data_IF_762047187694
#
_entry.id   IF_762047187694
#
_cell.length_a   1.000
_cell.length_b   1.000
_cell.length_c   1.000
_cell.angle_alpha   90.00
_cell.angle_beta   90.00
_cell.angle_gamma   90.00
#
_symmetry.space_group_name_H-M   'P 1'
#
loop_
_entity.id
_entity.type
_entity.pdbx_description
1 polymer ?
#
# COMPACT_ATOMS: atom_id res chain seq x y z
N UNK A 1 -37.99 8.53 -4.04
CA UNK A 1 -37.21 9.44 -3.80
C UNK A 1 -36.93 9.57 -2.32
N UNK A 2 -36.47 8.47 -1.67
CA UNK A 2 -36.74 8.69 -0.66
C UNK A 2 -35.84 9.32 0.90
N UNK A 3 -34.64 10.07 0.01
CA UNK A 3 -33.87 11.17 0.91
C UNK A 3 -34.54 12.64 1.17
N UNK A 4 -35.84 12.92 0.63
CA UNK A 4 -36.18 13.47 1.11
C UNK A 4 -37.70 13.97 1.05
N UNK A 5 -38.31 14.61 1.44
CA UNK A 5 -40.00 15.21 1.88
C UNK A 5 -40.90 16.15 1.31
N UNK A 6 -41.74 15.79 1.74
CA UNK A 6 -42.78 17.05 2.21
C UNK A 6 -42.44 18.29 3.16
N UNK A 7 -41.88 19.49 2.60
CA UNK A 7 -41.71 20.43 3.84
C UNK A 7 -43.15 20.52 4.61
N UNK A 8 -43.92 20.22 3.48
CA UNK A 8 -45.39 21.01 4.71
C UNK A 8 -46.03 19.44 5.75
N UNK A 9 -46.08 17.91 5.04
CA UNK A 9 -46.72 17.13 5.32
C UNK A 9 -45.89 15.86 6.05
N UNK A 10 -44.24 16.28 5.61
CA UNK A 10 -43.44 15.44 6.06
C UNK A 10 -43.07 14.04 5.21
N UNK A 11 -44.64 14.03 4.32
CA UNK A 11 -44.63 12.34 3.77
C UNK A 11 -43.46 12.30 2.85
N UNK A 12 -42.70 11.21 2.69
CA UNK A 12 -41.53 10.90 2.07
C UNK A 12 -42.12 9.62 0.71
N UNK A 13 -42.78 9.22 0.75
CA UNK A 13 -43.58 8.67 -0.85
C UNK A 13 -44.43 8.73 -0.95
N UNK A 14 -44.47 7.79 -2.39
CA UNK A 14 -45.81 7.89 -3.01
C UNK A 14 -46.58 8.80 -3.73
N UNK A 15 -46.07 10.02 -3.84
CA UNK A 15 -46.38 11.23 -4.43
C UNK A 15 -45.36 12.17 -5.84
N UNK A 16 -45.73 12.51 -6.63
CA UNK A 16 -45.20 13.60 -7.91
C UNK A 16 -44.91 14.55 -6.61
N UNK A 17 -43.29 15.43 -6.27
CA UNK A 17 -43.10 16.41 -5.92
C UNK A 17 -42.74 17.96 -6.68
N UNK A 18 -42.63 18.80 -6.45
CA UNK A 18 -42.50 19.85 -7.13
C UNK A 18 -41.46 21.09 -6.17
N UNK A 19 -40.58 21.64 -6.09
CA UNK A 19 -39.97 22.61 -5.66
C UNK A 19 -40.64 23.89 -6.36
N UNK A 20 -40.71 24.90 -5.13
CA UNK A 20 -41.22 26.19 -5.11
C UNK A 20 -40.49 27.13 -5.43
N UNK A 21 -40.14 28.18 -6.26
CA UNK A 21 -39.11 29.44 -6.53
C UNK A 21 -38.75 29.58 -5.24
N UNK A 22 -39.23 29.24 -4.26
CA UNK A 22 -39.32 30.01 -2.86
C UNK A 22 -37.72 28.80 -1.85
N UNK A 23 -38.03 27.85 -2.86
CA UNK A 23 -36.93 26.55 -2.15
C UNK A 23 -37.78 25.76 -1.28
N UNK A 24 -38.94 25.47 -1.23
CA UNK A 24 -39.62 24.47 -0.42
C UNK A 24 -40.11 23.62 -1.41
N UNK A 25 -39.52 22.30 -0.99
CA UNK A 25 -40.41 20.62 -1.92
C UNK A 25 -41.69 20.44 -1.00
N UNK A 26 -42.72 20.36 -2.22
CA UNK A 26 -43.79 20.09 -1.82
C UNK A 26 -44.69 18.18 -2.39
N UNK A 27 -45.13 17.92 -1.66
CA UNK A 27 -45.56 16.92 -2.76
C UNK A 27 -47.21 17.11 -3.23
N UNK A 28 -47.48 16.65 -4.58
CA UNK A 28 -48.55 17.25 -4.98
C UNK A 28 -49.98 17.57 -4.32
N UNK A 29 -50.38 16.98 -3.36
CA UNK A 29 -51.17 17.57 -2.71
C UNK A 29 -51.33 18.55 -1.46
N UNK A 30 -49.74 18.78 -1.53
CA UNK A 30 -49.88 20.31 -0.48
C UNK A 30 -49.70 21.37 -1.70
N UNK A 31 -49.38 21.40 -2.92
CA UNK A 31 -49.40 22.37 -4.14
C UNK A 31 -50.45 23.32 -3.93
N UNK A 32 -50.15 24.47 -3.76
CA UNK A 32 -51.74 25.58 -3.28
C UNK A 32 -51.18 27.04 -4.58
N UNK A 33 -52.09 27.93 -4.92
CA UNK A 33 -51.61 28.94 -5.16
C UNK A 33 -50.85 30.09 -4.44
N UNK A 34 -50.24 29.57 -3.34
CA UNK A 34 -49.34 30.03 -2.47
C UNK A 34 -48.61 28.92 -1.71
N UNK A 35 -47.42 29.47 -1.32
CA UNK A 35 -46.57 28.29 -0.61
C UNK A 35 -47.25 28.09 0.85
N UNK A 36 -47.27 26.77 1.21
CA UNK A 36 -47.87 25.98 1.96
C UNK A 36 -46.98 26.34 3.04
N UNK A 37 -45.57 26.08 3.25
CA UNK A 37 -44.79 26.59 4.02
C UNK A 37 -44.11 27.84 4.43
N UNK A 38 -43.97 28.91 3.64
CA UNK A 38 -44.13 30.15 3.76
C UNK A 38 -44.71 31.78 3.27
N UNK A 39 -46.04 31.02 2.67
CA UNK A 39 -47.25 32.03 2.28
C UNK A 39 -46.73 32.59 0.84
N UNK A 40 -45.40 32.85 0.44
CA UNK A 40 -45.10 33.30 -0.93
C UNK A 40 -45.69 33.28 -2.01
N UNK A 41 -45.87 33.65 -2.77
CA UNK A 41 -46.97 33.26 -4.11
C UNK A 41 -45.49 32.65 -4.99
N UNK A 42 -45.72 31.64 -5.18
CA UNK A 42 -44.72 31.44 -5.79
C UNK A 42 -45.01 29.82 -7.15
N UNK A 43 -44.01 29.77 -8.38
CA UNK A 43 -44.37 28.67 -9.26
C UNK A 43 -43.55 27.76 -8.79
N UNK A 44 -43.61 26.44 -9.09
CA UNK A 44 -43.72 25.12 -9.28
C UNK A 44 -43.33 24.62 -9.93
N UNK A 45 -41.66 23.45 -9.77
CA UNK A 45 -41.07 22.98 -11.19
C UNK A 45 -41.44 21.45 -10.87
N UNK A 46 -42.26 21.09 -11.36
CA UNK A 46 -41.94 19.06 -11.18
C UNK A 46 -40.82 18.48 -10.84
N UNK A 47 -40.16 17.63 -9.84
CA UNK A 47 -38.83 17.09 -9.51
C UNK A 47 -39.33 15.51 -10.39
N UNK A 48 -38.69 15.20 -11.45
CA UNK A 48 -38.68 14.35 -12.34
C UNK A 48 -37.95 14.33 -12.76
N UNK A 49 -37.62 12.71 -13.22
CA UNK A 49 -36.55 12.06 -14.28
C UNK A 49 -35.93 12.83 -15.36
N UNK A 50 -36.86 13.77 -16.21
CA UNK A 50 -37.07 14.07 -17.37
C UNK A 50 -36.36 15.79 -17.06
N UNK A 51 -35.53 16.19 -15.74
CA UNK A 51 -34.82 17.34 -15.57
C UNK A 51 -33.54 17.17 -15.86
N UNK A 52 -32.90 18.56 -16.78
CA UNK A 52 -31.41 18.63 -17.34
C UNK A 52 -30.61 18.08 -15.99
N UNK A 53 -29.76 17.30 -17.06
CA UNK A 53 -28.61 16.67 -16.03
C UNK A 53 -27.83 17.03 -14.68
N UNK A 54 -27.76 18.52 -15.03
CA UNK A 54 -27.01 19.66 -14.20
C UNK A 54 -28.36 20.25 -13.20
N UNK A 55 -29.55 20.22 -13.01
CA UNK A 55 -30.37 20.21 -12.40
C UNK A 55 -30.77 19.33 -11.59
N UNK A 56 -30.31 18.25 -11.81
CA UNK A 56 -31.03 16.32 -11.26
C UNK A 56 -30.04 16.44 -10.57
N UNK A 57 -29.04 17.30 -10.49
CA UNK A 57 -27.61 16.80 -9.53
C UNK A 57 -28.40 16.95 -8.35
N UNK A 58 -28.74 18.12 -8.04
CA UNK A 58 -29.39 18.92 -6.99
C UNK A 58 -30.63 18.16 -6.01
N UNK A 59 -31.12 17.10 -6.98
CA UNK A 59 -32.60 15.89 -6.07
C UNK A 59 -31.62 14.86 -5.83
N UNK A 60 -30.30 14.32 -6.06
CA UNK A 60 -29.40 13.23 -6.20
C UNK A 60 -29.61 12.45 -4.38
N UNK A 61 -29.67 11.45 -4.09
CA UNK A 61 -29.21 11.31 -3.04
C UNK A 61 -28.04 11.52 -2.64
N UNK A 62 -27.83 12.06 -1.44
CA UNK A 62 -26.55 12.51 -1.64
C UNK A 62 -25.61 11.72 -0.48
N UNK A 63 -25.70 10.90 -0.04
CA UNK A 63 -25.07 9.34 0.20
C UNK A 63 -24.41 8.69 -0.87
N UNK A 64 -25.59 8.44 -1.53
CA UNK A 64 -25.09 7.51 -3.38
C UNK A 64 -24.01 8.70 -3.71
N UNK A 65 -24.01 10.14 -3.69
CA UNK A 65 -23.42 11.16 -4.66
C UNK A 65 -22.20 11.15 -3.72
N UNK A 66 -21.97 11.11 -2.57
CA UNK A 66 -20.61 10.79 -1.92
C UNK A 66 -19.86 9.52 -2.09
N UNK A 67 -20.86 8.49 -1.98
CA UNK A 67 -20.16 7.01 -2.26
C UNK A 67 -19.27 7.48 -3.59
N UNK A 68 -19.93 7.32 -4.33
CA UNK A 68 -19.57 7.57 -6.11
C UNK A 68 -18.44 8.35 -5.88
N UNK A 69 -18.16 9.61 -5.22
CA UNK A 69 -16.95 10.48 -5.30
C UNK A 69 -15.89 9.77 -4.59
N UNK A 70 -16.11 8.95 -3.25
CA UNK A 70 -15.15 8.33 -2.74
C UNK A 70 -15.16 7.29 -3.19
N UNK A 71 -15.00 6.47 -3.76
CA UNK A 71 -14.63 5.64 -4.85
C UNK A 71 -13.36 6.01 -5.61
N UNK A 72 -13.67 7.25 -6.33
CA UNK A 72 -12.95 8.07 -7.31
C UNK A 72 -11.45 8.61 -6.49
N UNK A 73 -11.93 9.24 -4.98
CA UNK A 73 -10.84 9.36 -4.28
C UNK A 73 -9.93 8.07 -3.85
N UNK A 74 -10.71 7.60 -3.47
CA UNK A 74 -10.24 6.29 -2.58
C UNK A 74 -8.57 5.78 -3.17
N UNK A 75 -7.91 5.73 -2.61
CA UNK A 75 -6.50 5.31 -3.28
C UNK A 75 -6.26 3.97 -2.97
N UNK A 76 -7.23 3.33 -2.16
CA UNK A 76 -6.86 2.08 -1.91
C UNK A 76 -6.02 1.38 -2.14
N UNK A 77 -6.56 0.78 -3.44
CA UNK A 77 -5.64 -0.05 -4.50
C UNK A 77 -3.74 0.75 -4.13
N UNK A 78 -3.67 2.06 -4.67
CA UNK A 78 -2.80 2.47 -4.18
C UNK A 78 -1.40 2.65 -3.10
N UNK A 79 -2.56 2.55 -1.93
CA UNK A 79 -1.86 2.25 -0.55
C UNK A 79 -1.83 0.35 -0.28
N UNK A 80 -2.30 -0.80 -0.92
CA UNK A 80 -2.24 -1.55 -1.34
C UNK A 80 -1.11 -2.20 -1.66
N UNK A 81 -0.78 -1.65 -2.58
CA UNK A 81 0.42 -1.67 -3.68
C UNK A 81 1.80 -1.18 -2.97
N UNK A 82 1.89 -0.52 -2.05
CA UNK A 82 2.63 0.17 -1.31
C UNK A 82 3.16 -0.15 -0.05
N UNK A 83 1.69 -0.78 0.33
CA UNK A 83 1.88 -1.73 1.99
C UNK A 83 2.67 -2.64 1.40
N UNK A 84 2.34 -3.72 0.28
CA UNK A 84 2.56 -5.04 -0.30
C UNK A 84 4.21 -4.85 -0.54
N UNK A 85 4.80 -3.75 -1.59
CA UNK A 85 5.97 -3.54 -1.55
C UNK A 85 6.92 -3.41 -0.19
N UNK A 86 6.33 -2.81 -0.11
CA UNK A 86 7.32 -2.48 2.31
C UNK A 86 7.19 -3.93 2.60
N UNK A 87 6.03 -4.53 2.38
CA UNK A 87 5.93 -5.98 2.98
C UNK A 87 7.25 -6.73 2.95
N UNK A 88 6.96 -7.00 1.58
CA UNK A 88 7.80 -8.19 0.94
C UNK A 88 9.55 -7.36 1.11
N UNK A 89 9.74 -6.18 1.18
CA UNK A 89 11.36 -6.32 1.11
C UNK A 89 11.33 -5.85 3.07
N UNK A 90 10.49 -5.74 4.06
CA UNK A 90 11.04 -5.86 5.24
C UNK A 90 11.22 -7.71 5.04
N UNK A 91 10.70 -8.69 4.42
CA UNK A 91 11.09 -9.79 5.15
C UNK A 91 12.21 -10.16 4.37
N UNK A 92 12.66 -9.77 3.13
CA UNK A 92 13.81 -10.09 2.20
C UNK A 92 14.69 -9.21 2.82
N UNK A 93 14.93 -8.14 4.05
CA UNK A 93 15.36 -7.70 4.51
C UNK A 93 16.28 -8.36 6.03
N UNK A 94 15.00 -9.16 6.45
CA UNK A 94 15.19 -9.49 7.56
C UNK A 94 15.50 -11.41 7.14
N UNK A 95 15.29 -11.59 6.06
CA UNK A 95 16.35 -12.86 5.82
C UNK A 95 18.09 -12.67 5.74
N UNK A 96 18.00 -11.52 4.97
CA UNK A 96 19.49 -11.03 4.83
C UNK A 96 20.07 -10.78 6.41
N UNK A 97 19.42 -10.19 7.44
CA UNK A 97 20.03 -9.91 8.18
C UNK A 97 20.29 -11.33 9.13
N UNK A 98 19.40 -12.45 9.34
CA UNK A 98 19.30 -13.54 9.40
C UNK A 98 20.89 -14.32 8.34
N UNK A 99 21.06 -14.27 7.26
CA UNK A 99 22.33 -15.07 7.08
C UNK A 99 23.65 -14.09 7.76
N UNK A 100 23.77 -12.73 7.73
CA UNK A 100 24.62 -11.85 8.17
C UNK A 100 25.49 -12.75 9.77
N UNK A 101 24.37 -12.49 10.16
CA UNK A 101 24.38 -13.03 11.71
C UNK A 101 24.64 -14.21 11.85
N UNK A 102 25.16 -15.50 10.98
CA UNK A 102 25.36 -16.49 10.59
C UNK A 102 26.36 -16.88 10.34
N UNK A 103 26.61 -16.05 9.54
CA UNK A 103 27.84 -15.53 8.51
C UNK A 103 29.39 -15.04 9.63
N UNK A 104 28.67 -14.08 10.31
CA UNK A 104 29.68 -13.76 12.09
C UNK A 104 29.47 -14.78 13.01
N UNK A 105 28.75 -15.46 12.91
CA UNK A 105 29.18 -16.99 14.26
C UNK A 105 30.26 -17.38 13.71
N UNK A 106 30.30 -18.20 12.04
CA UNK A 106 31.40 -18.95 11.38
C UNK A 106 32.46 -18.28 11.71
N UNK A 107 32.53 -16.97 11.04
CA UNK A 107 33.65 -16.41 10.69
C UNK A 107 34.43 -16.18 12.50
N UNK A 108 33.42 -15.83 13.86
CA UNK A 108 34.44 -15.78 14.87
C UNK A 108 34.58 -17.66 15.17
N UNK A 109 33.92 -18.56 15.10
CA UNK A 109 34.71 -19.77 15.03
C UNK A 109 36.00 -20.13 14.49
N UNK A 110 35.73 -19.45 13.10
CA UNK A 110 36.85 -19.92 12.00
C UNK A 110 38.70 -19.29 12.24
N UNK A 111 38.28 -17.57 12.91
CA UNK A 111 39.02 -16.73 13.41
C UNK A 111 39.67 -17.63 14.89
N UNK A 112 38.75 -18.26 16.01
CA UNK A 112 39.39 -18.91 17.09
C UNK A 112 40.26 -20.64 16.45
N UNK A 113 39.79 -21.30 15.50
CA UNK A 113 40.96 -22.01 15.25
C UNK A 113 41.87 -21.69 14.43
N UNK A 114 42.15 -20.60 13.48
CA UNK A 114 42.79 -20.06 12.84
C UNK A 114 44.02 -19.44 14.06
N UNK A 115 43.56 -19.33 15.26
CA UNK A 115 44.66 -18.96 16.41
C UNK A 115 44.86 -19.87 17.18
N UNK A 116 44.11 -20.84 17.44
CA UNK A 116 44.77 -22.18 17.97
C UNK A 116 45.87 -22.66 17.04
N UNK A 117 45.97 -22.87 15.66
CA UNK A 117 46.82 -23.42 14.87
C UNK A 117 47.92 -22.62 14.63
N UNK A 118 47.48 -21.51 14.27
CA UNK A 118 48.83 -20.76 14.58
C UNK A 118 49.66 -20.85 15.74
N UNK A 119 49.53 -21.09 17.40
CA UNK A 119 49.85 -21.59 18.31
C UNK A 119 51.52 -22.49 17.94
N UNK A 120 51.39 -24.02 17.55
CA UNK A 120 52.19 -25.00 17.37
C UNK A 120 53.43 -24.08 16.57
N UNK A 121 52.42 -23.14 14.81
CA UNK A 121 53.68 -23.31 13.77
C UNK A 121 54.29 -21.96 14.60
N UNK A 122 54.30 -21.12 15.28
CA UNK A 122 54.74 -20.28 16.02
C UNK A 122 56.31 -20.62 16.97
N UNK A 123 55.73 -21.83 17.60
CA UNK A 123 56.53 -22.49 18.44
C UNK A 123 58.06 -23.27 17.39
N UNK A 124 57.40 -24.15 16.52
CA UNK A 124 58.43 -24.79 15.50
C UNK A 124 59.28 -23.68 14.55
N UNK A 125 58.59 -22.69 14.74
CA UNK A 125 59.77 -21.54 14.42
C UNK A 125 61.08 -20.99 14.77
N UNK A 126 60.80 -21.39 16.38
CA UNK A 126 61.62 -21.14 17.27
C UNK A 126 62.84 -22.38 18.01
N UNK A 127 62.77 -23.26 17.46
CA UNK A 127 63.99 -24.27 17.58
C UNK A 127 65.20 -24.14 16.96
N UNK A 128 66.16 -23.78 17.00
CA UNK A 128 67.01 -23.28 16.41
C UNK A 128 68.01 -25.17 16.27
N UNK A 129 67.57 -25.59 15.25
CA UNK A 129 68.26 -27.33 14.48
C UNK A 129 68.92 -26.62 13.57
N UNK A 130 70.58 -26.54 13.48
CA UNK A 130 71.39 -25.98 12.10
C UNK A 130 70.75 -27.69 11.18
N UNK A 131 70.43 -26.87 10.44
CA UNK A 131 70.10 -27.79 9.16
C UNK A 131 71.21 -27.29 8.52
N UNK A 132 72.46 -28.11 8.34
CA UNK A 132 73.28 -27.68 7.20
C UNK A 132 72.96 -28.16 5.98
N UNK A 133 72.97 -27.21 4.77
CA UNK A 133 72.05 -27.29 3.91
C UNK A 133 73.38 -27.93 2.96
N UNK A 134 73.81 -28.84 2.65
CA UNK A 134 74.72 -29.38 2.13
C UNK A 134 74.50 -29.39 0.40
N UNK A 135 74.72 -28.35 -0.24
CA UNK A 135 74.38 -28.07 -1.64
C UNK A 135 74.83 -29.19 -2.44
N UNK A 136 74.03 -30.64 -2.48
CA UNK A 136 73.90 -31.81 -3.83
C UNK A 136 72.79 -30.64 -4.67
N UNK A 137 73.63 -30.20 -5.81
CA UNK A 137 72.36 -29.86 -7.36
C UNK A 137 71.73 -31.50 -6.88
N UNK A 138 70.54 -31.26 -6.91
CA UNK A 138 69.67 -32.27 -7.38
C UNK A 138 69.17 -31.66 -9.30
N UNK A 139 69.44 -32.43 -10.09
CA UNK A 139 69.47 -32.21 -11.39
C UNK A 139 67.66 -32.56 -11.88
N UNK A 140 67.16 -31.77 -12.80
CA UNK A 140 65.59 -32.43 -12.72
C UNK A 140 65.85 -33.34 -13.60
N UNK A 141 64.62 -34.00 -13.67
CA UNK A 141 64.59 -35.02 -14.69
C UNK A 141 64.51 -34.52 -16.09
N UNK A 142 65.12 -35.13 -17.26
CA UNK A 142 64.45 -34.96 -18.67
C UNK A 142 63.70 -36.07 -18.56
N UNK A 143 62.35 -35.63 -19.52
CA UNK A 143 61.45 -36.52 -19.90
C UNK A 143 62.03 -37.55 -21.39
N UNK A 144 62.66 -38.63 -21.32
CA UNK A 144 62.50 -39.33 -22.17
C UNK A 144 61.66 -39.63 -22.51
N UNK A 145 60.97 -39.13 -23.97
CA UNK A 145 59.81 -40.09 -25.33
C UNK A 145 60.78 -40.95 -26.06
N UNK A 146 60.27 -42.54 -26.16
CA UNK A 146 60.78 -43.31 -26.90
C UNK A 146 60.06 -42.84 -28.58
N UNK A 147 61.44 -43.05 -29.59
CA UNK A 147 61.36 -42.62 -30.98
C UNK A 147 59.89 -43.21 -31.52
#
# INVERSE_FOLDING_TARGET
MDWFHCNQCFKRSGAMFAISSCGHICCEPCIKSQCSVCGASCSYLPITDQMKPQEKVFFKDPVKLIQSRLEHISQRTQMERVSAHFKHKSVEMEGRLKEVTEQGYQLSELERETAELKKPLSQRRVSPGQFQINAQRMSLPVAVTSP
#
